data_IF_027713340790
#
_entry.id   IF_027713340790
#
_cell.length_a   1.000
_cell.length_b   1.000
_cell.length_c   1.000
_cell.angle_alpha   90.00
_cell.angle_beta   90.00
_cell.angle_gamma   90.00
#
_symmetry.space_group_name_H-M   'P 1'
#
loop_
_entity.id
_entity.type
_entity.pdbx_description
1 polymer ?
#
# COMPACT_ATOMS: atom_id res chain seq x y z
N UNK A 1 13.80 -9.91 3.43
CA UNK A 1 14.03 -8.57 3.62
C UNK A 1 13.34 -8.18 2.23
N UNK A 2 14.11 -9.03 0.85
CA UNK A 2 14.16 -8.83 -0.59
C UNK A 2 12.59 -8.66 -0.65
N UNK A 3 11.39 -9.39 0.03
CA UNK A 3 10.16 -9.41 -0.38
C UNK A 3 9.55 -8.27 0.16
N UNK A 4 9.60 -7.68 1.74
CA UNK A 4 9.17 -6.51 2.26
C UNK A 4 9.71 -5.03 1.67
N UNK A 5 10.84 -5.54 0.87
CA UNK A 5 11.35 -3.90 -0.08
C UNK A 5 10.28 -4.28 -1.74
N UNK A 6 10.20 -5.36 -2.02
CA UNK A 6 9.62 -5.78 -3.29
C UNK A 6 8.20 -4.78 -3.16
N UNK A 7 7.51 -5.44 -1.68
CA UNK A 7 5.84 -5.07 -1.82
C UNK A 7 5.97 -3.35 -1.54
N UNK A 8 7.12 -2.68 -0.88
CA UNK A 8 6.90 -1.37 -0.70
C UNK A 8 7.10 -0.31 -1.80
N UNK A 9 8.16 -1.44 -2.81
CA UNK A 9 8.02 -1.02 -4.42
C UNK A 9 6.64 -0.79 -5.03
N UNK A 10 5.98 -1.94 -4.88
CA UNK A 10 5.14 -1.89 -5.95
C UNK A 10 3.81 -1.43 -5.10
N UNK A 11 3.93 -0.84 -4.33
CA UNK A 11 2.77 -0.25 -3.53
C UNK A 11 3.00 1.36 -4.01
N UNK A 12 4.26 1.71 -3.55
CA UNK A 12 5.00 3.04 -4.63
C UNK A 12 4.92 3.27 -6.22
N UNK A 13 4.98 2.14 -6.61
CA UNK A 13 4.32 2.21 -8.30
C UNK A 13 3.36 2.35 -8.76
N UNK A 14 2.03 1.66 -7.64
CA UNK A 14 0.72 2.22 -7.86
C UNK A 14 0.14 3.12 -7.13
N UNK A 15 1.18 4.44 -6.86
CA UNK A 15 0.51 5.46 -6.37
C UNK A 15 0.27 5.30 -4.48
N UNK A 16 0.45 4.33 -3.83
CA UNK A 16 0.19 4.44 -2.78
C UNK A 16 0.82 5.53 -1.86
N UNK A 17 1.71 6.35 -2.09
CA UNK A 17 2.74 7.10 -1.43
C UNK A 17 1.37 8.62 -1.42
N UNK A 18 0.50 8.39 -2.81
CA UNK A 18 -0.44 9.56 -2.58
C UNK A 18 -1.84 9.27 -2.00
N UNK A 19 -2.57 7.58 -2.12
CA UNK A 19 -3.49 7.46 -1.61
C UNK A 19 -3.71 6.05 -0.24
N UNK A 20 -2.73 6.33 0.32
CA UNK A 20 -2.52 5.32 1.30
C UNK A 20 -1.04 5.88 2.37
N UNK A 21 -0.86 6.88 2.13
CA UNK A 21 0.44 7.67 2.52
C UNK A 21 0.72 6.64 4.15
N UNK A 22 -0.54 7.02 5.28
CA UNK A 22 0.22 6.36 6.24
C UNK A 22 0.69 4.53 6.38
N UNK A 23 -0.13 3.99 5.48
CA UNK A 23 0.00 2.73 5.46
C UNK A 23 1.45 1.95 4.74
N UNK A 24 2.16 3.27 4.03
CA UNK A 24 2.91 3.02 3.26
C UNK A 24 4.55 3.19 4.25
N UNK A 25 4.13 4.64 4.97
CA UNK A 25 5.20 5.17 5.63
C UNK A 25 5.58 4.05 7.05
N UNK A 26 4.04 3.37 7.27
CA UNK A 26 4.16 2.56 8.57
C UNK A 26 5.01 1.35 7.58
N UNK A 27 4.76 0.89 6.62
CA UNK A 27 5.60 -0.64 5.94
C UNK A 27 7.28 -0.07 5.61
N UNK A 28 7.12 1.29 5.43
CA UNK A 28 8.34 1.66 5.45
C UNK A 28 9.50 1.29 7.25
N UNK A 29 9.14 1.99 7.79
CA UNK A 29 9.31 2.23 9.30
C UNK A 29 9.45 0.73 10.16
N UNK A 30 8.72 -0.37 9.73
CA UNK A 30 8.68 -1.71 10.04
C UNK A 30 9.80 -2.51 9.13
N UNK A 31 10.36 -2.31 8.34
CA UNK A 31 11.45 -2.17 7.25
C UNK A 31 12.50 -1.61 8.16
N UNK A 32 12.47 -0.67 8.52
CA UNK A 32 13.47 -0.15 9.11
C UNK A 32 14.18 -0.44 10.30
N UNK A 33 12.61 -0.99 11.33
CA UNK A 33 13.44 -1.84 12.21
C UNK A 33 13.59 -2.89 12.52
N UNK A 34 13.08 -3.79 11.48
CA UNK A 34 13.63 -4.98 10.79
C UNK A 34 15.11 -5.09 10.70
N UNK A 35 15.39 -4.31 9.58
CA UNK A 35 16.93 -4.03 9.37
C UNK A 35 17.65 -3.97 10.42
N UNK A 36 17.49 -3.20 11.79
CA UNK A 36 18.15 -2.81 13.07
C UNK A 36 18.15 -4.13 13.90
N UNK A 37 16.59 -4.60 14.13
CA UNK A 37 16.79 -5.62 14.68
C UNK A 37 17.74 -7.00 14.19
N UNK A 38 17.54 -7.14 12.87
CA UNK A 38 18.42 -7.93 12.00
C UNK A 38 20.28 -8.09 12.41
N UNK A 39 20.96 -6.21 12.90
CA UNK A 39 21.74 -6.15 13.08
C UNK A 39 21.99 -6.29 14.19
N UNK A 40 21.09 -5.91 15.57
CA UNK A 40 21.47 -6.37 16.69
C UNK A 40 21.19 -8.02 16.86
N UNK A 41 20.84 -8.59 15.94
CA UNK A 41 20.62 -10.40 15.89
C UNK A 41 19.83 -10.95 16.93
N UNK A 42 18.89 -9.81 17.11
CA UNK A 42 17.35 -10.22 17.52
C UNK A 42 16.17 -10.78 16.51
N UNK A 43 16.66 -12.08 15.58
CA UNK A 43 15.55 -12.50 14.55
C UNK A 43 14.31 -12.36 15.53
N UNK A 44 13.99 -13.08 16.03
CA UNK A 44 12.10 -13.01 16.21
C UNK A 44 11.93 -11.65 15.88
N UNK A 45 12.34 -10.44 16.37
CA UNK A 45 11.88 -9.66 16.35
C UNK A 45 11.93 -8.73 14.94
N UNK A 46 12.94 -9.27 14.36
CA UNK A 46 13.82 -8.38 12.87
C UNK A 46 12.04 -9.22 11.94
N UNK A 47 12.01 -10.93 12.25
CA UNK A 47 10.90 -11.40 11.63
C UNK A 47 9.55 -10.65 11.83
N UNK A 48 9.12 -10.45 12.81
CA UNK A 48 7.84 -9.69 13.17
C UNK A 48 7.57 -8.36 12.54
N UNK A 49 8.91 -7.56 12.36
CA UNK A 49 8.82 -6.30 11.89
C UNK A 49 8.86 -6.39 10.69
N UNK A 50 9.42 -7.30 9.75
CA UNK A 50 9.45 -8.15 8.30
C UNK A 50 7.74 -8.20 7.71
N UNK A 51 7.20 -9.66 8.39
CA UNK A 51 5.69 -9.56 8.76
C UNK A 51 5.03 -8.40 8.52
N UNK A 52 4.90 -7.43 9.54
CA UNK A 52 4.43 -6.31 10.03
C UNK A 52 4.44 -5.29 8.81
N UNK A 53 5.22 -5.20 8.09
CA UNK A 53 5.99 -4.42 6.83
C UNK A 53 5.29 -4.83 5.65
N UNK A 54 5.29 -6.51 5.61
CA UNK A 54 4.59 -6.78 4.62
C UNK A 54 2.86 -6.99 4.42
N UNK A 55 2.56 -6.56 5.71
CA UNK A 55 0.95 -6.77 5.90
C UNK A 55 0.39 -5.15 5.28
N UNK A 56 1.46 -4.11 6.08
CA UNK A 56 1.28 -2.51 5.82
C UNK A 56 1.13 -2.19 4.29
N UNK A 57 2.29 -3.45 3.62
CA UNK A 57 2.25 -3.05 2.07
C UNK A 57 1.24 -3.26 1.57
N UNK A 58 0.94 -4.97 1.58
CA UNK A 58 -0.62 -4.96 0.94
C UNK A 58 -1.98 -4.35 0.94
N UNK A 59 -1.98 -4.00 2.87
CA UNK A 59 -2.85 -3.02 2.88
C UNK A 59 -3.04 -1.88 2.07
N UNK A 60 -1.71 -1.14 2.06
CA UNK A 60 -1.67 0.03 1.33
C UNK A 60 -1.90 -0.62 -0.36
N UNK A 61 -1.62 -1.60 -0.94
CA UNK A 61 -2.14 -2.14 -2.10
C UNK A 61 -3.54 -1.83 -2.02
N UNK A 62 -3.96 -2.49 -1.34
CA UNK A 62 -5.22 -3.03 -1.63
C UNK A 62 -6.16 -1.45 -1.38
N UNK A 63 -5.76 -1.16 -0.44
CA UNK A 63 -6.31 0.36 -0.41
C UNK A 63 -6.26 1.42 -1.68
N UNK A 64 -5.33 1.28 -1.78
CA UNK A 64 -4.98 1.89 -3.52
C UNK A 64 -5.85 1.57 -4.26
N UNK A 65 -5.92 0.16 -4.59
CA UNK A 65 -7.09 -0.22 -6.01
C UNK A 65 -8.26 0.06 -5.47
N UNK A 66 -8.82 -0.06 -4.31
CA UNK A 66 -10.19 0.01 -3.97
C UNK A 66 -10.20 1.78 -4.42
N UNK A 67 -9.45 2.40 -4.37
CA UNK A 67 -9.60 4.10 -4.14
C UNK A 67 -10.01 3.85 -5.53
N UNK A 68 -9.21 3.70 -6.25
CA UNK A 68 -9.18 3.63 -7.79
C UNK A 68 -10.78 3.16 -8.57
N UNK A 69 -10.98 1.97 -7.45
CA UNK A 69 -11.96 1.25 -8.37
C UNK A 69 -13.33 2.19 -7.73
N UNK A 70 -13.08 2.61 -7.11
CA UNK A 70 -14.23 3.72 -6.37
C UNK A 70 -14.65 4.86 -7.39
N UNK A 71 -13.42 5.38 -7.82
CA UNK A 71 -13.38 6.64 -8.48
C UNK A 71 -13.50 6.78 -9.75
N UNK A 72 -13.46 5.47 -10.27
CA UNK A 72 -13.75 4.62 -11.75
C UNK A 72 -15.46 4.51 -11.73
N UNK A 73 -15.81 4.11 -10.85
CA UNK A 73 -17.37 4.05 -10.96
C UNK A 73 -17.56 5.21 -10.50
N UNK A 74 -17.55 6.20 -10.32
CA UNK A 74 -18.17 7.69 -9.97
C UNK A 74 -18.23 8.45 -11.27
N UNK A 75 -17.07 8.27 -12.04
CA UNK A 75 -16.99 8.72 -13.55
C UNK A 75 -17.73 8.21 -14.33
N UNK A 76 -18.11 6.91 -14.19
CA UNK A 76 -19.02 5.93 -15.23
C UNK A 76 -20.11 6.65 -14.69
N UNK A 77 -20.64 6.74 -13.95
CA UNK A 77 -22.11 7.26 -13.40
C UNK A 77 -22.38 8.41 -13.89
N UNK A 78 -21.44 9.29 -13.56
CA UNK A 78 -21.48 10.54 -14.24
C UNK A 78 -21.45 10.83 -15.58
N UNK A 79 -20.93 9.84 -16.40
CA UNK A 79 -21.03 9.74 -17.71
C UNK A 79 -22.02 9.38 -18.48
N UNK A 80 -22.45 8.28 -17.52
CA UNK A 80 -24.06 7.58 -17.73
C UNK A 80 -24.94 8.86 -17.40
N UNK A 81 -24.95 9.36 -16.45
CA UNK A 81 -25.97 10.48 -15.96
C UNK A 81 -26.21 12.15 -16.82
N UNK A 82 -24.81 12.08 -17.61
CA UNK A 82 -24.61 12.96 -19.00
C UNK A 82 -25.46 12.61 -19.94
N UNK A 83 -25.06 11.30 -20.64
CA UNK A 83 -25.95 10.94 -21.55
C UNK A 83 -26.86 10.94 -21.60
N UNK A 84 -27.89 10.19 -20.44
CA UNK A 84 -29.14 10.06 -20.15
C UNK A 84 -30.13 11.60 -20.37
N UNK A 85 -28.92 12.62 -20.07
CA UNK A 85 -29.49 13.75 -19.82
C UNK A 85 -29.55 14.60 -21.87
N UNK A 86 -28.81 13.74 -22.40
CA UNK A 86 -28.38 14.46 -24.01
C UNK A 86 -29.27 13.64 -24.56
N UNK A 87 -30.45 12.83 -24.23
CA UNK A 87 -30.78 11.69 -25.14
C UNK A 87 -32.97 12.65 -24.97
#
# INVERSE_FOLDING_TARGET
>A
MSEAQADIRTAEEMGADQLAPVALADAKQHLKDARIAMADEKFTKARYDLEKSMADSQFAIAKTNATRSNKAEEQLQESLNTLEQEL
#
